data_IF_746617168479
#
_entry.id   IF_746617168479
#
_cell.length_a   1.000
_cell.length_b   1.000
_cell.length_c   1.000
_cell.angle_alpha   90.00
_cell.angle_beta   90.00
_cell.angle_gamma   90.00
#
_symmetry.space_group_name_H-M   'P 1'
#
loop_
_entity.id
_entity.type
_entity.pdbx_description
1 polymer ?
#
# COMPACT_ATOMS: atom_id res chain seq x y z
N UNK A 1 14.04 -2.39 -11.52
CA UNK A 1 12.37 -2.07 -11.42
C UNK A 1 11.97 -0.62 -12.64
N UNK A 2 11.16 -0.81 -12.97
CA UNK A 2 10.32 0.02 -14.22
C UNK A 2 10.63 1.46 -13.85
N UNK A 3 10.31 2.83 -14.56
CA UNK A 3 10.61 3.88 -14.24
C UNK A 3 9.41 4.40 -13.80
N UNK A 4 8.26 3.74 -14.32
CA UNK A 4 6.43 4.33 -14.44
C UNK A 4 6.26 3.48 -12.61
N UNK A 5 6.34 2.66 -12.45
CA UNK A 5 6.91 1.88 -10.74
C UNK A 5 7.57 2.64 -9.82
N UNK A 6 8.69 2.85 -10.18
CA UNK A 6 9.45 3.49 -9.44
C UNK A 6 8.79 5.10 -8.73
N UNK A 7 8.10 5.86 -9.95
CA UNK A 7 7.75 6.68 -9.44
C UNK A 7 6.23 6.98 -9.08
N UNK A 8 5.26 5.66 -9.27
CA UNK A 8 3.86 5.40 -8.34
C UNK A 8 4.52 5.01 -7.26
N UNK A 9 5.87 4.23 -6.87
CA UNK A 9 6.29 4.13 -5.10
C UNK A 9 6.57 4.91 -4.65
N UNK A 10 7.13 5.91 -4.94
CA UNK A 10 8.00 6.97 -4.71
C UNK A 10 6.85 8.08 -3.90
N UNK A 11 5.45 8.13 -5.06
CA UNK A 11 4.52 8.59 -4.50
C UNK A 11 3.73 7.98 -3.68
N UNK A 12 3.40 6.70 -3.66
CA UNK A 12 2.80 6.31 -2.17
C UNK A 12 3.66 5.89 -1.18
N UNK A 13 5.13 5.26 -1.00
CA UNK A 13 6.00 5.71 0.41
C UNK A 13 6.03 7.27 1.05
N UNK A 14 5.93 8.13 0.32
CA UNK A 14 6.05 9.42 0.50
C UNK A 14 4.66 10.01 0.97
N UNK A 15 3.36 9.78 0.48
CA UNK A 15 2.49 9.95 0.61
C UNK A 15 1.63 10.40 2.27
N UNK A 16 1.92 11.62 2.29
CA UNK A 16 2.03 12.57 3.48
C UNK A 16 2.78 13.20 3.89
N UNK A 17 3.84 12.72 3.46
CA UNK A 17 5.46 13.60 3.96
C UNK A 17 5.08 15.23 3.46
N UNK A 18 5.54 16.04 4.08
CA UNK A 18 5.82 17.47 2.91
C UNK A 18 7.07 17.72 2.91
N UNK A 19 7.77 18.35 1.99
CA UNK A 19 6.32 18.69 0.72
C UNK A 19 5.98 17.63 -0.17
N UNK A 20 4.98 17.51 -0.50
CA UNK A 20 4.47 16.14 -1.32
C UNK A 20 4.09 16.74 -2.13
N UNK A 21 4.80 16.02 -3.73
CA UNK A 21 4.49 16.50 -4.84
C UNK A 21 3.80 15.12 -5.30
N UNK A 22 2.33 15.19 -5.54
CA UNK A 22 1.75 14.13 -6.12
C UNK A 22 1.26 14.48 -7.25
N UNK A 23 2.05 13.64 -8.56
CA UNK A 23 1.27 13.64 -9.69
C UNK A 23 0.99 12.46 -10.29
N UNK A 24 0.78 11.41 -10.24
CA UNK A 24 -0.25 10.28 -10.15
C UNK A 24 -0.99 10.33 -9.74
N UNK A 25 -0.91 10.32 -8.18
CA UNK A 25 -2.10 9.75 -7.13
C UNK A 25 -3.20 11.27 -7.27
N UNK A 26 -2.83 12.46 -7.62
CA UNK A 26 -3.45 13.39 -8.17
C UNK A 26 -5.10 13.42 -8.15
N UNK A 27 -5.53 12.30 -9.10
CA UNK A 27 -6.86 12.51 -9.72
C UNK A 27 -7.41 11.44 -8.69
N UNK A 28 -7.23 10.34 -7.66
CA UNK A 28 -7.71 10.00 -7.40
C UNK A 28 -7.98 10.64 -5.87
N UNK A 29 -6.81 11.53 -5.58
CA UNK A 29 -6.67 12.53 -4.22
C UNK A 29 -8.03 13.46 -4.55
N UNK A 30 -8.16 14.40 -6.06
CA UNK A 30 -9.09 14.98 -5.64
C UNK A 30 -10.82 14.29 -5.55
N UNK A 31 -10.56 13.53 -6.03
CA UNK A 31 -12.16 12.22 -6.09
C UNK A 31 -12.48 11.71 -4.42
N UNK A 32 -11.32 11.49 -4.05
CA UNK A 32 -11.42 10.53 -2.58
C UNK A 32 -11.67 11.38 -1.37
N UNK A 33 -10.58 12.77 -1.73
CA UNK A 33 -9.96 13.63 -0.27
C UNK A 33 -9.09 12.93 0.05
N UNK A 34 -8.11 14.05 0.34
CA UNK A 34 -6.65 13.78 1.30
C UNK A 34 -6.69 12.43 2.40
N UNK A 35 -7.58 12.86 3.03
CA UNK A 35 -7.82 11.97 4.34
C UNK A 35 -8.40 10.48 3.86
N UNK A 36 -9.09 10.33 3.05
CA UNK A 36 -9.19 8.61 2.90
C UNK A 36 -8.11 8.18 2.14
N UNK A 37 -7.46 9.19 1.03
CA UNK A 37 -6.36 8.84 0.65
C UNK A 37 -5.35 8.29 1.63
N UNK A 38 -4.77 9.26 2.55
CA UNK A 38 -3.64 8.81 3.96
C UNK A 38 -4.25 7.69 4.11
N UNK A 39 -5.38 7.15 4.29
CA UNK A 39 -5.84 5.94 4.90
C UNK A 39 -5.14 5.02 4.20
N UNK A 40 -6.02 4.78 3.09
CA UNK A 40 -5.60 3.83 1.87
C UNK A 40 -4.10 3.49 1.69
N UNK A 41 -3.30 4.49 1.65
CA UNK A 41 -1.93 4.27 1.01
C UNK A 41 -1.07 3.45 2.36
N UNK A 42 -1.56 4.18 3.36
CA UNK A 42 -1.13 3.98 4.40
C UNK A 42 -0.85 2.50 4.98
N UNK A 43 -2.65 2.01 5.28
CA UNK A 43 -3.05 0.24 4.93
C UNK A 43 -2.15 -0.31 4.12
N UNK A 44 -2.08 0.09 2.69
CA UNK A 44 -1.11 -0.40 1.66
C UNK A 44 -0.01 -0.56 1.55
N UNK A 45 1.17 0.13 2.43
CA UNK A 45 2.06 0.13 2.58
C UNK A 45 2.76 -0.72 3.87
N UNK A 46 1.26 -0.55 4.83
CA UNK A 46 1.70 -1.43 6.18
C UNK A 46 1.46 -2.60 6.00
N UNK A 47 0.76 -3.37 4.77
CA UNK A 47 0.98 -4.92 4.31
C UNK A 47 2.00 -5.32 3.69
N UNK A 48 2.74 -4.10 2.89
CA UNK A 48 4.33 -4.87 2.65
C UNK A 48 5.01 -5.18 3.39
N UNK A 49 5.37 -3.85 4.44
CA UNK A 49 5.96 -4.13 5.95
C UNK A 49 5.68 -5.60 6.63
N UNK A 50 4.77 -5.84 6.52
CA UNK A 50 4.19 -7.32 7.21
C UNK A 50 4.45 -7.90 6.36
N UNK A 51 4.36 -7.92 5.72
CA UNK A 51 4.91 -9.29 4.43
C UNK A 51 6.41 -9.67 4.65
N UNK A 52 7.23 -8.46 4.63
CA UNK A 52 8.36 -8.71 4.88
C UNK A 52 8.93 -9.21 6.36
N UNK A 53 7.83 -8.63 7.17
CA UNK A 53 8.35 -9.13 8.24
C UNK A 53 8.63 -10.93 8.69
N UNK A 54 7.32 -11.48 7.66
CA UNK A 54 7.01 -12.41 8.01
C UNK A 54 8.03 -13.31 7.09
N UNK A 55 8.62 -12.85 6.04
CA UNK A 55 9.65 -13.47 5.39
C UNK A 55 11.19 -13.47 5.87
N UNK A 56 11.44 -12.69 6.91
CA UNK A 56 12.84 -12.18 7.62
C UNK A 56 12.54 -13.11 9.15
N UNK A 57 11.48 -13.34 9.69
CA UNK A 57 11.30 -13.84 10.95
C UNK A 57 10.23 -14.74 10.69
N UNK A 58 10.50 -16.26 11.02
CA UNK A 58 9.24 -17.20 11.11
C UNK A 58 8.82 -17.23 12.19
N UNK A 59 7.83 -16.16 12.13
CA UNK A 59 6.90 -15.80 12.98
C UNK A 59 5.43 -16.39 12.42
N UNK A 60 4.55 -17.31 13.46
CA UNK A 60 3.47 -17.97 12.82
C UNK A 60 2.79 -16.55 12.73
N UNK A 61 1.64 -16.54 11.93
CA UNK A 61 1.34 -15.10 11.65
C UNK A 61 0.13 -14.78 13.08
N UNK A 62 0.04 -13.28 13.29
CA UNK A 62 -0.22 -13.12 14.60
C UNK A 62 -2.07 -12.44 13.90
N UNK A 63 -2.29 -12.44 12.78
CA UNK A 63 -3.55 -11.99 12.41
C UNK A 63 -3.61 -11.79 10.67
N UNK A 64 -4.23 -13.63 10.43
CA UNK A 64 -4.56 -13.74 9.38
C UNK A 64 -5.85 -12.66 8.63
N UNK A 65 -6.92 -12.58 9.43
CA UNK A 65 -7.96 -12.25 8.55
C UNK A 65 -7.64 -10.82 8.06
N UNK A 66 -6.67 -10.16 7.88
CA UNK A 66 -6.93 -8.58 6.97
C UNK A 66 -5.45 -8.58 6.24
N UNK A 67 -4.40 -9.37 6.74
CA UNK A 67 -2.98 -9.33 5.69
C UNK A 67 -2.59 -10.86 5.96
N UNK A 68 -2.74 -10.86 4.29
CA UNK A 68 -1.85 -12.26 4.12
C UNK A 68 -0.87 -12.27 3.15
N UNK A 69 0.14 -13.20 3.15
CA UNK A 69 1.20 -12.99 2.10
C UNK A 69 0.76 -12.89 0.96
N UNK A 70 -0.23 -13.00 0.19
CA UNK A 70 -0.41 -13.62 -1.28
C UNK A 70 -1.11 -12.03 -1.47
N UNK A 71 -2.34 -11.81 -0.14
CA UNK A 71 -3.10 -10.09 -0.29
C UNK A 71 -3.68 -9.51 1.08
N UNK A 72 -3.90 -8.60 0.57
CA UNK A 72 -4.85 -7.48 1.31
C UNK A 72 -6.57 -7.75 1.61
N UNK A 73 -6.65 -7.87 2.24
CA UNK A 73 -8.14 -8.04 2.94
C UNK A 73 -8.46 -6.61 3.22
N UNK A 74 -9.04 -5.19 2.71
CA UNK A 74 -9.56 -3.81 3.50
C UNK A 74 -11.27 -4.90 3.69
N UNK A 75 -10.80 -3.93 5.08
CA UNK A 75 -12.25 -3.85 5.72
C UNK A 75 -13.27 -3.87 5.09
N UNK A 76 -14.65 -3.92 5.15
CA UNK A 76 -15.98 -3.79 4.44
C UNK A 76 -15.93 -2.29 4.10
N UNK A 77 -15.75 -1.22 4.89
CA UNK A 77 -16.04 0.00 4.95
C UNK A 77 -14.87 0.81 4.34
N UNK A 78 -14.28 0.27 3.72
CA UNK A 78 -13.05 0.73 2.48
C UNK A 78 -13.27 -0.16 1.44
N UNK A 79 -13.40 -0.87 1.27
CA UNK A 79 -13.54 -1.56 -0.20
C UNK A 79 -14.13 -0.45 -1.52
N UNK A 80 -15.19 -0.19 -1.17
CA UNK A 80 -15.71 1.43 -1.85
C UNK A 80 -14.82 2.02 -2.51
N UNK A 81 -13.67 2.46 -1.45
CA UNK A 81 -12.40 3.63 -1.12
C UNK A 81 -11.66 3.12 -2.25
N UNK A 82 -11.01 1.58 -2.19
CA UNK A 82 -10.42 1.05 -2.73
C UNK A 82 -10.82 0.67 -4.12
N UNK A 83 -12.13 0.81 -4.32
CA UNK A 83 -13.05 0.60 -5.88
C UNK A 83 -12.25 1.97 -6.56
N UNK A 84 -12.72 3.30 -5.95
CA UNK A 84 -12.61 4.70 -6.08
C UNK A 84 -11.11 4.42 -6.38
N UNK A 85 -10.45 4.13 -5.90
CA UNK A 85 -9.04 4.62 -6.24
C UNK A 85 -8.57 3.51 -7.09
N UNK A 86 -8.40 2.47 -7.42
CA UNK A 86 -8.44 1.84 -9.12
C UNK A 86 -8.90 2.29 -9.57
N UNK A 87 -10.13 2.95 -9.94
CA UNK A 87 -10.81 3.76 -11.07
C UNK A 87 -10.32 5.22 -11.27
N UNK A 88 -9.61 6.13 -10.18
CA UNK A 88 -9.18 6.90 -10.53
C UNK A 88 -7.24 6.82 -10.24
N UNK A 89 -6.94 6.01 -11.04
CA UNK A 89 -5.52 5.87 -10.79
C UNK A 89 -5.46 4.56 -11.41
N UNK A 90 -5.23 4.45 -12.60
CA UNK A 90 -5.20 2.73 -13.33
C UNK A 90 -3.82 2.57 -13.33
N UNK A 91 -2.59 3.37 -13.53
CA UNK A 91 -1.39 3.24 -12.63
C UNK A 91 -0.69 2.26 -12.11
N UNK A 92 -2.25 2.13 -10.80
CA UNK A 92 -1.88 1.50 -9.43
C UNK A 92 -2.06 0.01 -10.03
N UNK A 93 -2.91 -0.46 -11.29
CA UNK A 93 -2.93 -1.65 -12.00
C UNK A 93 -1.49 -1.97 -12.31
N UNK A 94 -0.43 -1.55 -12.41
CA UNK A 94 0.80 -1.95 -12.93
C UNK A 94 1.60 -3.06 -11.49
N UNK A 95 1.01 -2.46 -10.07
CA UNK A 95 1.10 -2.91 -9.11
C UNK A 95 0.69 -3.59 -8.76
N UNK A 96 -0.76 -3.61 -8.52
CA UNK A 96 -1.77 -4.07 -7.91
C UNK A 96 -2.98 -4.74 -9.12
N UNK A 97 -3.71 -5.76 -8.24
CA UNK A 97 -4.79 -6.19 -8.24
C UNK A 97 -5.98 -6.16 -7.48
N UNK A 98 -7.09 -5.97 -7.70
CA UNK A 98 -8.12 -6.06 -6.95
C UNK A 98 -8.94 -6.86 -7.50
N UNK A 99 -9.22 -7.86 -7.20
CA UNK A 99 -9.71 -9.01 -7.53
C UNK A 99 -11.19 -9.32 -5.77
N UNK A 100 -11.99 -9.15 -6.00
CA UNK A 100 -13.07 -10.55 -5.28
C UNK A 100 -13.22 -9.36 -3.88
N UNK A 101 -12.69 -8.15 -3.85
CA UNK A 101 -12.55 -7.46 -2.71
C UNK A 101 -11.36 -7.31 -1.97
N UNK A 102 -10.38 -8.42 -2.32
CA UNK A 102 -9.19 -8.50 -2.27
C UNK A 102 -7.86 -7.58 -3.28
N UNK A 103 -6.91 -7.21 -2.67
CA UNK A 103 -5.99 -6.50 -3.20
C UNK A 103 -4.62 -7.81 -3.31
N UNK A 104 -3.89 -7.68 -4.54
CA UNK A 104 -3.38 -8.80 -4.77
C UNK A 104 -1.97 -8.19 -5.53
N UNK A 105 -0.79 -8.44 -5.46
CA UNK A 105 0.21 -7.73 -6.47
C UNK A 105 -0.39 -8.41 -8.20
N UNK A 106 0.20 -7.48 -9.14
CA UNK A 106 -0.49 -7.84 -10.03
C UNK A 106 0.14 -9.07 -10.85
N UNK A 107 -0.78 -9.80 -11.49
CA UNK A 107 -0.04 -11.49 -11.85
C UNK A 107 0.50 -11.31 -12.91
N UNK A 108 1.23 -10.22 -13.66
CA UNK A 108 1.93 -9.87 -14.38
C UNK A 108 3.51 -9.85 -13.71
N UNK A 109 3.67 -9.44 -12.57
CA UNK A 109 4.84 -9.50 -11.69
C UNK A 109 5.68 -10.78 -11.36
N UNK A 110 6.83 -10.67 -12.07
CA UNK A 110 7.75 -11.65 -11.47
C UNK A 110 7.62 -11.50 -9.73
N UNK A 111 8.36 -12.94 -9.43
CA UNK A 111 8.58 -12.64 -8.08
C UNK A 111 9.75 -12.14 -7.36
N UNK A 112 10.53 -11.82 -8.52
CA UNK A 112 11.67 -10.97 -8.00
C UNK A 112 11.49 -9.74 -8.00
N UNK A 113 10.57 -9.20 -9.31
CA UNK A 113 9.86 -7.90 -8.66
C UNK A 113 8.97 -7.31 -7.59
N UNK A 114 8.42 -8.44 -7.40
CA UNK A 114 7.67 -8.37 -6.02
C UNK A 114 7.99 -8.28 -5.01
N UNK A 115 9.67 -8.80 -5.07
CA UNK A 115 10.53 -8.60 -3.90
C UNK A 115 11.53 -7.01 -3.86
N UNK A 116 11.77 -6.76 -5.23
CA UNK A 116 12.04 -5.38 -5.14
C UNK A 116 10.93 -3.81 -4.76
N UNK A 117 9.53 -4.59 -5.32
CA UNK A 117 8.60 -3.75 -4.10
C UNK A 117 8.39 -3.40 -3.10
N UNK A 118 8.61 -4.74 -2.09
CA UNK A 118 8.73 -5.02 -1.32
C UNK A 118 9.80 -4.26 -0.05
N UNK A 119 11.14 -4.56 -1.30
CA UNK A 119 12.38 -4.38 -0.60
C UNK A 119 12.43 -2.38 -0.57
N UNK A 120 11.95 -2.12 -1.30
CA UNK A 120 11.52 -0.53 -1.95
C UNK A 120 10.96 0.15 -0.81
N UNK A 121 10.02 -0.83 -0.67
CA UNK A 121 8.52 -0.14 0.51
C UNK A 121 9.32 -0.46 1.98
N UNK A 122 10.24 -1.47 1.75
CA UNK A 122 11.08 -1.40 3.49
C UNK A 122 12.00 -0.41 4.08
N UNK A 123 12.71 0.01 2.71
CA UNK A 123 13.54 1.01 3.14
C UNK A 123 13.57 2.42 2.68
N UNK A 124 11.88 2.92 2.11
CA UNK A 124 11.47 3.95 1.73
C UNK A 124 10.26 4.73 2.81
N UNK A 125 9.49 3.21 3.28
CA UNK A 125 8.43 3.79 4.00
C UNK A 125 8.85 3.74 5.22
N UNK A 126 8.47 4.62 6.24
CA UNK A 126 8.53 5.38 7.69
C UNK A 126 7.22 4.70 7.85
N UNK A 127 6.93 3.83 9.31
CA UNK A 127 5.36 3.89 9.67
C UNK A 127 5.94 4.44 10.75
N UNK A 128 5.23 5.54 10.92
CA UNK A 128 5.18 6.57 12.27
C UNK A 128 3.75 5.78 12.71
N UNK A 129 4.61 5.64 14.23
CA UNK A 129 3.60 5.18 15.71
C UNK A 129 3.10 6.38 16.07
N UNK A 130 1.91 7.00 15.75
CA UNK A 130 1.38 7.99 16.90
C UNK A 130 1.56 7.27 18.58
N UNK A 131 2.73 7.27 19.19
CA UNK A 131 2.08 6.75 20.50
C UNK A 131 1.25 8.04 21.04
N UNK A 132 -0.26 7.28 21.00
CA UNK A 132 -1.06 8.20 21.79
C UNK A 132 -0.75 7.77 23.64
N UNK A 133 0.11 8.44 24.19
CA UNK A 133 1.02 8.71 25.36
C UNK A 133 0.17 8.13 26.20
N UNK A 134 -0.05 6.59 26.98
CA UNK A 134 -0.84 6.74 27.85
C UNK A 134 -0.41 8.02 29.06
N UNK A 135 -1.48 8.49 29.35
CA UNK A 135 -1.43 9.76 30.42
C UNK A 135 -1.75 8.75 31.70
N UNK A 136 -0.76 8.30 32.25
CA UNK A 136 -0.34 8.22 33.36
C UNK A 136 -1.15 9.44 34.56
#
# INVERSE_FOLDING_TARGET
MNIAIEKLLNELTSYGEHPLRIIILKQAENSLGINKMISLITKLMQWHKKVILWSKKSIDSPNEDIYNKDYYQPISAMIENYKGLFENCPELSELYELKNDKIYFNSSLTDEEKQEILDYVDENYKIVRHSYGRKS
#
